data_IF_046502779465
#
_entry.id   IF_046502779465
#
_cell.length_a   1.000
_cell.length_b   1.000
_cell.length_c   1.000
_cell.angle_alpha   90.00
_cell.angle_beta   90.00
_cell.angle_gamma   90.00
#
_symmetry.space_group_name_H-M   'P 1'
#
loop_
_entity.id
_entity.type
_entity.pdbx_description
1 polymer ?
#
# COMPACT_ATOMS: atom_id res chain seq x y z
N UNK A 1 6.08 -15.88 1.19
CA UNK A 1 7.60 -15.54 0.42
C UNK A 1 8.58 -16.08 2.10
N UNK A 2 8.14 -15.29 2.82
CA UNK A 2 8.99 -15.38 4.04
C UNK A 2 9.61 -17.09 4.13
N UNK A 3 8.69 -17.46 4.77
CA UNK A 3 8.79 -18.78 5.16
C UNK A 3 9.49 -19.91 4.15
N UNK A 4 8.82 -19.73 2.62
CA UNK A 4 9.96 -20.51 1.50
C UNK A 4 11.32 -20.25 1.87
N UNK A 5 11.29 -19.06 1.87
CA UNK A 5 12.92 -18.83 1.72
C UNK A 5 13.60 -18.82 2.83
N UNK A 6 13.52 -19.51 4.47
CA UNK A 6 13.84 -19.19 5.39
C UNK A 6 14.01 -18.22 6.09
N UNK A 7 13.45 -16.70 6.13
CA UNK A 7 13.39 -15.73 6.80
C UNK A 7 12.49 -15.83 7.85
N UNK A 8 12.72 -15.43 9.27
CA UNK A 8 11.85 -14.80 10.22
C UNK A 8 10.94 -13.50 9.97
N UNK A 9 9.61 -13.87 9.91
CA UNK A 9 9.08 -12.31 9.61
C UNK A 9 8.27 -11.95 10.44
N UNK A 10 8.21 -10.65 11.19
CA UNK A 10 7.65 -10.16 12.25
C UNK A 10 6.80 -8.73 11.02
N UNK A 11 5.72 -9.14 11.46
CA UNK A 11 4.43 -7.89 11.24
C UNK A 11 3.99 -7.03 12.20
N UNK A 12 3.94 -5.47 12.27
CA UNK A 12 3.42 -4.94 12.91
C UNK A 12 1.99 -4.16 11.89
N UNK A 13 0.41 -4.50 12.54
CA UNK A 13 -0.85 -4.27 12.17
C UNK A 13 -1.40 -3.73 12.70
N UNK A 14 -1.95 -2.75 12.61
CA UNK A 14 -3.12 -2.19 13.57
C UNK A 14 -4.34 -3.35 13.77
N UNK A 15 -4.74 -2.80 14.73
CA UNK A 15 -5.81 -3.51 15.33
C UNK A 15 -7.27 -3.78 14.26
N UNK A 16 -7.37 -2.99 13.83
CA UNK A 16 -8.60 -2.61 13.11
C UNK A 16 -8.24 -3.94 11.61
N UNK A 17 -7.10 -4.25 11.39
CA UNK A 17 -7.57 -5.66 10.36
C UNK A 17 -7.85 -7.02 11.17
N UNK A 18 -8.71 -7.50 9.94
CA UNK A 18 -9.53 -8.72 9.76
C UNK A 18 -8.78 -9.57 10.57
N UNK A 19 -9.29 -10.20 11.41
CA UNK A 19 -8.69 -11.29 12.41
C UNK A 19 -8.61 -12.47 11.57
N UNK A 20 -9.26 -13.03 10.12
CA UNK A 20 -8.59 -14.06 9.34
C UNK A 20 -7.53 -13.67 8.92
N UNK A 21 -6.82 -12.72 8.65
CA UNK A 21 -5.93 -12.20 8.07
C UNK A 21 -4.57 -12.91 9.16
N UNK A 22 -4.88 -12.25 10.39
CA UNK A 22 -4.10 -12.44 11.49
C UNK A 22 -3.74 -14.04 11.29
N UNK A 23 -4.97 -15.18 11.85
CA UNK A 23 -4.76 -16.18 12.26
C UNK A 23 -4.00 -16.79 11.15
N UNK A 24 -4.36 -16.59 9.45
CA UNK A 24 -3.76 -17.44 8.48
C UNK A 24 -1.94 -16.71 8.31
N UNK A 25 -1.76 -15.64 8.58
CA UNK A 25 -0.05 -15.00 9.04
C UNK A 25 0.56 -15.93 9.85
N UNK A 26 -0.11 -16.21 11.16
CA UNK A 26 0.22 -17.08 12.58
C UNK A 26 0.46 -18.30 11.91
N UNK A 27 -0.66 -18.70 10.89
CA UNK A 27 -0.62 -20.57 10.47
C UNK A 27 0.81 -20.46 9.65
N UNK A 28 1.38 -19.51 8.82
CA UNK A 28 2.01 -19.45 7.99
C UNK A 28 3.31 -18.95 8.62
N UNK A 29 3.83 -19.16 10.13
CA UNK A 29 4.97 -18.96 11.16
C UNK A 29 5.18 -17.19 11.37
N UNK A 30 4.18 -16.78 10.89
CA UNK A 30 4.64 -15.12 11.23
C UNK A 30 4.00 -14.64 12.39
N UNK A 31 5.42 -14.17 13.06
CA UNK A 31 5.27 -13.53 14.64
C UNK A 31 4.47 -11.99 14.17
N UNK A 32 3.89 -12.07 14.97
CA UNK A 32 2.55 -10.51 14.76
C UNK A 32 2.58 -9.27 15.94
N UNK A 33 3.09 -8.29 15.44
CA UNK A 33 2.84 -7.21 16.69
C UNK A 33 1.66 -6.65 16.21
N UNK A 34 0.34 -6.65 16.97
CA UNK A 34 -0.81 -5.69 17.11
C UNK A 34 -0.61 -4.15 17.21
N UNK A 35 -0.90 -3.04 16.51
CA UNK A 35 -0.52 -1.70 17.25
C UNK A 35 -1.81 -1.28 16.79
N UNK A 36 -2.63 -0.26 17.27
CA UNK A 36 -3.70 1.03 17.89
C UNK A 36 -3.65 1.38 16.20
N UNK A 37 -5.02 1.70 15.81
CA UNK A 37 -5.31 1.83 14.32
C UNK A 37 -6.22 3.53 14.73
N UNK A 38 -5.64 4.32 15.73
CA UNK A 38 -6.18 5.61 16.02
C UNK A 38 -5.23 6.62 16.43
N UNK A 39 -4.14 6.35 16.13
CA UNK A 39 -2.66 7.41 16.08
C UNK A 39 -2.10 7.01 15.09
N UNK A 40 -1.63 8.46 14.52
CA UNK A 40 -1.20 8.64 13.36
C UNK A 40 0.81 8.89 13.73
N UNK A 41 1.21 9.18 12.12
CA UNK A 41 3.07 9.56 12.39
C UNK A 41 3.21 10.12 13.12
N UNK A 42 4.31 10.26 14.03
CA UNK A 42 4.85 10.85 15.30
C UNK A 42 4.49 10.30 16.41
N UNK A 43 3.29 9.66 16.31
CA UNK A 43 2.80 9.07 18.19
C UNK A 43 4.02 8.29 17.75
N UNK A 44 4.31 7.80 19.31
CA UNK A 44 5.55 6.19 19.55
C UNK A 44 4.35 5.25 19.40
N UNK A 45 3.26 4.97 19.22
CA UNK A 45 2.36 3.40 18.58
C UNK A 45 2.00 3.47 17.55
N UNK A 46 2.29 4.36 16.30
CA UNK A 46 2.17 4.36 15.26
C UNK A 46 2.93 3.44 14.36
N UNK A 47 2.22 2.11 13.62
CA UNK A 47 2.47 1.07 13.38
C UNK A 47 3.89 0.93 12.55
N UNK A 48 4.18 2.15 11.80
CA UNK A 48 5.53 2.47 11.17
C UNK A 48 6.79 2.49 11.68
N UNK A 49 6.64 3.72 12.80
CA UNK A 49 7.11 3.71 13.82
C UNK A 49 7.72 2.58 14.34
N UNK A 50 7.00 2.27 14.92
CA UNK A 50 7.07 0.24 15.69
C UNK A 50 7.98 -0.65 14.74
N UNK A 51 7.47 -0.53 13.72
CA UNK A 51 7.55 -1.53 12.57
C UNK A 51 9.51 -1.22 12.53
N UNK A 52 9.90 0.28 12.03
CA UNK A 52 11.09 0.41 12.00
C UNK A 52 11.86 0.65 13.13
N UNK A 53 12.04 0.93 14.25
CA UNK A 53 12.50 0.62 15.71
C UNK A 53 12.61 -1.01 15.44
N UNK A 54 11.38 -1.91 16.00
CA UNK A 54 11.67 -3.41 15.85
C UNK A 54 13.23 -3.94 14.73
N UNK A 55 13.08 -3.00 13.90
CA UNK A 55 14.46 -3.77 12.62
C UNK A 55 14.93 -3.33 13.24
N UNK A 56 15.43 -1.64 13.59
CA UNK A 56 16.74 -1.39 14.70
C UNK A 56 17.45 -2.25 16.03
N UNK A 57 16.29 -2.24 16.42
CA UNK A 57 16.66 -3.13 17.72
C UNK A 57 17.36 -4.38 17.39
N UNK A 58 16.93 -5.08 16.53
CA UNK A 58 16.85 -6.62 16.12
C UNK A 58 17.73 -6.61 15.17
N UNK A 59 18.00 -5.69 14.30
CA UNK A 59 18.87 -6.03 12.88
C UNK A 59 18.00 -6.38 11.76
N UNK A 60 17.20 -6.86 11.94
CA UNK A 60 15.80 -6.91 11.02
C UNK A 60 15.59 -5.68 9.70
N UNK A 61 15.92 -6.44 7.92
CA UNK A 61 15.68 -5.50 6.98
C UNK A 61 13.89 -4.85 6.96
N UNK A 62 14.00 -3.60 7.02
CA UNK A 62 12.80 -3.00 7.47
C UNK A 62 12.41 -3.14 5.66
N UNK A 63 11.23 -3.53 5.18
CA UNK A 63 11.25 -3.70 4.12
C UNK A 63 10.20 -2.71 3.75
N UNK A 64 9.54 -1.52 4.39
CA UNK A 64 8.90 -0.43 4.02
C UNK A 64 8.40 -0.12 3.12
N UNK A 65 6.97 -0.66 2.77
CA UNK A 65 6.07 -0.95 1.53
C UNK A 65 6.00 0.67 0.86
N UNK A 66 5.57 1.92 1.87
CA UNK A 66 5.61 2.94 1.74
C UNK A 66 6.82 3.50 0.88
N UNK A 67 7.74 3.75 1.50
CA UNK A 67 9.28 4.60 0.88
C UNK A 67 10.07 3.70 0.06
N UNK A 68 9.86 1.88 -0.14
CA UNK A 68 10.23 1.42 -0.83
C UNK A 68 10.37 1.66 -2.64
N UNK A 69 11.23 1.37 -2.78
CA UNK A 69 10.90 2.42 -4.64
C UNK A 69 10.62 0.39 -5.33
N UNK A 70 11.25 -0.60 -5.08
CA UNK A 70 10.10 -1.91 -5.48
C UNK A 70 8.77 -1.89 -5.61
N UNK A 71 8.29 -1.12 -4.63
CA UNK A 71 6.69 -1.71 -4.78
C UNK A 71 6.49 -1.04 -5.85
N UNK A 72 6.20 0.40 -6.66
CA UNK A 72 5.96 1.06 -7.43
C UNK A 72 6.51 0.55 -8.41
N UNK A 73 8.17 0.18 -9.06
CA UNK A 73 9.00 -0.58 -9.89
C UNK A 73 7.76 -1.65 -10.05
N UNK A 74 7.92 -2.27 -9.07
CA UNK A 74 6.82 -3.86 -9.67
C UNK A 74 5.85 -3.62 -10.34
N UNK A 75 4.65 -2.91 -10.18
CA UNK A 75 3.88 -2.64 -10.83
C UNK A 75 3.79 -2.28 -12.44
N UNK A 76 5.10 -1.42 -12.41
CA UNK A 76 5.68 -0.89 -13.77
C UNK A 76 6.28 -1.39 -14.82
N UNK A 77 6.98 -3.10 -14.27
CA UNK A 77 7.89 -3.68 -14.55
C UNK A 77 7.07 -4.70 -15.06
N UNK A 78 6.07 -5.18 -14.51
CA UNK A 78 5.43 -6.24 -15.15
C UNK A 78 3.49 -5.70 -14.82
N UNK A 79 2.96 -5.70 -13.85
CA UNK A 79 1.83 -5.06 -13.85
C UNK A 79 0.71 -4.26 -15.39
N UNK A 80 1.96 -3.03 -15.68
CA UNK A 80 1.64 -2.51 -16.56
C UNK A 80 1.56 -3.17 -17.67
N UNK A 81 2.87 -3.28 -18.26
CA UNK A 81 2.96 -4.75 -19.31
C UNK A 81 1.62 -5.67 -19.83
N UNK A 82 1.52 -5.94 -18.57
CA UNK A 82 0.63 -7.39 -18.48
C UNK A 82 -0.94 -6.69 -18.79
N UNK A 83 -1.63 -5.60 -18.55
CA UNK A 83 -2.71 -4.79 -18.49
C UNK A 83 -2.56 -4.68 -20.03
N UNK A 84 -1.71 -4.17 -20.88
CA UNK A 84 -1.34 -3.53 -22.36
C UNK A 84 -1.56 -4.81 -22.69
N UNK A 85 -0.98 -6.25 -22.67
CA UNK A 85 -0.64 -6.81 -23.57
C UNK A 85 -2.23 -7.63 -23.35
N UNK A 86 -2.60 -7.45 -22.68
CA UNK A 86 -4.12 -8.19 -22.10
C UNK A 86 -5.34 -7.61 -22.64
N UNK A 87 -5.33 -6.80 -22.64
CA UNK A 87 -6.36 -5.42 -23.20
C UNK A 87 -6.22 -5.21 -25.19
N UNK A 88 -5.10 -6.24 -25.50
CA UNK A 88 -4.74 -6.10 -27.15
C UNK A 88 -4.51 -4.07 -27.51
N UNK A 89 -4.01 -3.70 -26.48
CA UNK A 89 -3.78 -2.44 -26.14
C UNK A 89 -4.81 -1.31 -26.78
N UNK A 90 -5.84 -1.94 -26.33
CA UNK A 90 -7.15 -1.38 -26.52
C UNK A 90 -7.74 -1.09 -24.98
N UNK A 91 -7.32 0.15 -24.58
CA UNK A 91 -7.75 0.78 -22.88
C UNK A 91 -7.81 2.20 -23.23
N UNK A 92 -8.99 2.71 -22.93
CA UNK A 92 -9.30 4.21 -22.17
C UNK A 92 -8.54 4.64 -20.69
N UNK A 93 -8.91 3.54 -19.66
CA UNK A 93 -8.78 4.03 -18.26
C UNK A 93 -8.55 2.98 -17.68
N UNK A 94 -7.56 3.39 -16.51
CA UNK A 94 -7.44 2.13 -15.25
C UNK A 94 -7.80 3.03 -13.86
N UNK A 95 -8.99 2.39 -13.73
CA UNK A 95 -9.46 2.28 -12.11
C UNK A 95 -8.61 1.59 -11.48
N UNK A 96 -8.07 2.35 -10.25
CA UNK A 96 -7.69 1.64 -8.69
C UNK A 96 -7.42 2.32 -7.75
N UNK A 97 -8.16 1.49 -6.69
CA UNK A 97 -7.68 2.28 -5.07
C UNK A 97 -6.21 2.05 -5.03
N UNK A 98 -6.18 3.10 -3.92
CA UNK A 98 -4.55 3.49 -3.20
C UNK A 98 -4.78 3.64 -1.99
N UNK A 99 -3.87 2.33 -1.46
CA UNK A 99 -3.41 2.66 -0.06
C UNK A 99 -1.93 3.14 -0.12
N UNK A 100 -0.60 1.97 -0.12
CA UNK A 100 0.60 2.57 -0.19
C UNK A 100 1.18 3.77 -1.61
N UNK A 101 0.14 3.97 -2.36
CA UNK A 101 0.52 4.44 -4.00
C UNK A 101 1.47 3.74 -5.01
N UNK A 102 1.58 2.22 -4.83
CA UNK A 102 2.28 1.78 -5.15
C UNK A 102 1.95 1.24 -6.88
N UNK A 103 0.91 0.99 -7.23
CA UNK A 103 -0.17 0.44 -7.85
C UNK A 103 -0.06 1.74 -9.10
N UNK A 104 -0.94 2.32 -8.31
CA UNK A 104 -1.11 3.86 -9.15
C UNK A 104 0.20 4.45 -9.91
N UNK A 105 1.08 4.29 -8.96
CA UNK A 105 2.29 5.70 -9.27
C UNK A 105 2.99 4.26 -10.91
N UNK A 106 3.08 3.30 -10.60
CA UNK A 106 3.90 2.09 -11.44
C UNK A 106 3.25 1.73 -13.01
N UNK A 107 1.92 1.93 -12.68
CA UNK A 107 1.14 1.90 -13.92
C UNK A 107 1.15 3.10 -14.55
N UNK A 108 0.65 4.50 -14.03
CA UNK A 108 0.81 6.19 -14.20
C UNK A 108 2.24 6.10 -15.20
N UNK A 109 3.53 5.19 -14.32
CA UNK A 109 4.53 5.74 -15.04
C UNK A 109 5.31 4.92 -16.17
N UNK A 110 4.23 3.67 -16.64
CA UNK A 110 4.50 2.72 -17.32
C UNK A 110 3.64 3.03 -18.65
N UNK A 111 2.06 3.73 -18.33
CA UNK A 111 1.26 4.47 -19.41
C UNK A 111 1.67 5.01 -19.90
N UNK A 112 2.40 6.42 -19.15
CA UNK A 112 2.76 7.39 -19.75
C UNK A 112 3.67 7.67 -20.84
N UNK A 113 4.68 6.38 -21.09
CA UNK A 113 5.31 6.06 -22.02
C UNK A 113 4.48 5.39 -23.31
N UNK A 114 3.76 4.66 -22.94
CA UNK A 114 3.74 4.05 -24.19
C UNK A 114 1.83 3.95 -24.27
N UNK A 115 1.23 4.76 -23.93
CA UNK A 115 -0.07 5.08 -24.00
C UNK A 115 -0.60 6.46 -23.26
N UNK A 116 -0.29 7.25 -23.58
CA UNK A 116 -0.39 8.55 -22.71
C UNK A 116 -1.56 8.96 -22.45
N UNK A 117 -2.76 8.32 -23.50
CA UNK A 117 -3.78 8.73 -23.48
C UNK A 117 -4.74 7.96 -22.68
N UNK A 118 -4.34 6.94 -21.70
CA UNK A 118 -4.98 6.01 -21.12
C UNK A 118 -4.95 6.82 -19.26
N UNK A 119 -6.43 7.41 -19.19
CA UNK A 119 -6.55 7.52 -18.31
C UNK A 119 -6.32 7.23 -17.10
N UNK A 120 -5.68 7.69 -16.04
CA UNK A 120 -5.15 7.12 -14.22
C UNK A 120 -6.36 7.86 -13.57
N UNK A 121 -7.55 6.66 -12.91
CA UNK A 121 -8.30 7.18 -12.42
C UNK A 121 -8.43 6.34 -11.02
N UNK A 122 -8.27 6.99 -9.80
CA UNK A 122 -8.21 7.13 -7.99
C UNK A 122 -9.30 6.44 -7.88
N UNK A 123 -9.74 5.54 -7.18
CA UNK A 123 -11.09 4.88 -6.53
C UNK A 123 -10.78 5.43 -4.83
N UNK A 124 -11.28 6.41 -4.38
CA UNK A 124 -10.84 6.79 -3.06
C UNK A 124 -12.12 6.57 -2.24
N UNK A 125 -12.04 5.95 -1.05
CA UNK A 125 -12.81 5.39 0.19
C UNK A 125 -13.57 6.90 0.56
N UNK A 126 -14.72 7.11 0.72
CA UNK A 126 -15.35 8.40 1.72
C UNK A 126 -14.35 8.38 2.77
N UNK A 127 -14.00 9.49 3.17
CA UNK A 127 -13.11 9.49 4.40
C UNK A 127 -11.57 9.56 4.66
N UNK A 128 -11.17 9.08 3.52
CA UNK A 128 -9.76 8.99 3.11
C UNK A 128 -9.34 11.02 2.30
N UNK A 129 -8.16 11.48 2.50
CA UNK A 129 -7.62 12.42 1.97
C UNK A 129 -6.94 12.33 0.34
N UNK A 130 -7.22 11.16 0.09
CA UNK A 130 -5.86 11.62 -1.80
C UNK A 130 -6.97 12.12 -2.46
N UNK A 131 -8.35 11.95 -2.77
CA UNK A 131 -8.96 12.73 -3.60
C UNK A 131 -9.11 14.20 -3.77
N UNK A 132 -8.22 14.87 -2.35
CA UNK A 132 -8.22 16.68 -2.22
C UNK A 132 -6.87 16.42 -2.77
N UNK A 133 -5.97 15.73 -2.56
CA UNK A 133 -4.64 16.02 -2.82
C UNK A 133 -4.75 15.87 -4.30
N UNK A 134 -5.10 14.79 -5.03
CA UNK A 134 -5.17 14.31 -6.31
C UNK A 134 -5.75 15.68 -7.13
N UNK A 135 -6.92 16.65 -6.54
CA UNK A 135 -7.88 17.28 -7.44
C UNK A 135 -7.14 18.39 -6.98
N UNK A 136 -6.87 18.97 -5.80
CA UNK A 136 -6.41 20.54 -5.43
C UNK A 136 -4.83 20.76 -4.62
N UNK A 137 -3.72 19.39 -4.91
CA UNK A 137 -2.76 19.70 -4.32
C UNK A 137 -2.31 19.46 -2.84
N UNK A 138 -3.87 19.81 -2.00
CA UNK A 138 -3.56 20.55 -0.89
C UNK A 138 -4.01 19.03 -0.02
N UNK A 139 -4.04 18.81 1.19
CA UNK A 139 -5.26 18.17 2.00
C UNK A 139 -5.75 19.59 2.56
N UNK A 140 -7.29 19.00 2.72
CA UNK A 140 -7.97 20.22 2.76
C UNK A 140 -9.37 19.95 3.94
N UNK A 141 -8.95 18.47 4.53
CA UNK A 141 -9.34 17.95 5.42
C UNK A 141 -9.10 17.03 6.43
N UNK A 142 -9.00 16.61 7.60
CA UNK A 142 -8.51 15.74 8.42
C UNK A 142 -9.62 13.94 7.76
N UNK A 143 -8.90 13.49 7.86
CA UNK A 143 -8.95 11.72 7.55
C UNK A 143 -9.87 11.69 8.41
N UNK A 144 -11.24 10.76 7.76
CA UNK A 144 -12.43 10.03 8.57
C UNK A 144 -12.04 8.79 9.04
N UNK A 145 -12.99 7.86 9.35
CA UNK A 145 -12.76 6.52 9.28
C UNK A 145 -13.84 5.90 8.37
N UNK A 146 -12.89 4.42 7.76
CA UNK A 146 -14.06 3.68 6.68
C UNK A 146 -13.92 2.55 6.85
N UNK A 147 -14.56 1.25 6.77
CA UNK A 147 -14.71 -0.02 6.53
C UNK A 147 -13.92 -0.50 5.82
N UNK A 148 -13.34 -0.30 4.75
CA UNK A 148 -12.88 -0.80 3.66
C UNK A 148 -11.10 -0.88 4.19
N UNK A 149 -10.69 -2.25 4.01
CA UNK A 149 -9.60 -2.52 4.32
C UNK A 149 -7.74 -2.68 3.04
N UNK A 150 -6.71 -1.42 3.17
CA UNK A 150 -6.24 -1.89 2.28
C UNK A 150 -5.96 -0.27 1.24
N UNK A 151 -7.22 0.47 1.47
CA UNK A 151 -7.54 1.83 0.42
C UNK A 151 -7.87 2.96 1.41
N UNK A 152 -7.19 3.64 0.60
CA UNK A 152 -7.33 5.47 1.41
C UNK A 152 -6.27 5.51 2.43
N UNK A 153 -6.18 6.87 2.88
CA UNK A 153 -4.96 7.32 3.58
C UNK A 153 -5.38 8.44 4.46
N UNK A 154 -4.47 8.98 5.76
CA UNK A 154 -4.94 9.81 7.10
C UNK A 154 -3.59 10.64 6.50
#
# INVERSE_FOLDING_TARGET
>A
MAAQKGYRLTLVIPDKMAQEKVLHLKALGAEIHITRSDVGKGHPEYYQDIAERIAGETGAFYVNQFANPANPFAHEATTGPEIWAQSQQMLDAVVVGVGSGGTLTGLSRYFARVAPHVEMVLADPKGSILVDVVQTGKIQKEAGSWLVEGIGED
#
